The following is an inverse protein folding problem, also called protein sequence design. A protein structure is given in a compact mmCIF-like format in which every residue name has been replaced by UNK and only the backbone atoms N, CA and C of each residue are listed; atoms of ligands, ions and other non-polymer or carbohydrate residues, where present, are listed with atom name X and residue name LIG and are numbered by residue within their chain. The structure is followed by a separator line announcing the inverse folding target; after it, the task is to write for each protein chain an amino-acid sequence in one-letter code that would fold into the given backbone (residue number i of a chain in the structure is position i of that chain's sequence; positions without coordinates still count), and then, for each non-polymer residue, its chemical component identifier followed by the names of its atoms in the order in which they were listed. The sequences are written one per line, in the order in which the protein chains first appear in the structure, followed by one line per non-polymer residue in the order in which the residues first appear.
data_IF_683843645407
#
_entry.id   IF_683843645407
#
_cell.length_a   1.000
_cell.length_b   1.000
_cell.length_c   1.000
_cell.angle_alpha   90.00
_cell.angle_beta   90.00
_cell.angle_gamma   90.00
#
_symmetry.space_group_name_H-M   'P 1'
#
loop_
_entity.id
_entity.type
_entity.pdbx_description
1 polymer ?
#
# COMPACT_ATOMS: atom_id res chain seq x y z
N UNK A 1 21.56 -17.75 25.15
CA UNK A 1 21.17 -17.86 23.99
C UNK A 1 19.26 -18.01 24.28
N UNK A 2 19.02 -16.93 23.71
CA UNK A 2 17.31 -17.13 23.61
C UNK A 2 16.76 -17.22 21.92
N UNK A 3 16.39 -17.58 21.45
CA UNK A 3 15.96 -17.39 20.28
C UNK A 3 13.84 -17.34 20.59
N UNK A 4 13.55 -16.86 19.34
CA UNK A 4 11.69 -15.96 19.58
C UNK A 4 11.33 -17.38 19.06
N UNK A 5 10.01 -16.90 19.70
CA UNK A 5 8.94 -18.16 19.51
C UNK A 5 8.45 -17.49 18.24
N UNK A 6 8.60 -18.31 17.20
CA UNK A 6 7.05 -17.94 16.08
C UNK A 6 6.37 -18.80 16.25
N UNK A 7 4.59 -18.29 16.28
CA UNK A 7 3.51 -19.06 16.13
C UNK A 7 3.20 -18.69 15.28
N UNK A 8 3.41 -20.42 14.58
CA UNK A 8 2.29 -20.45 12.73
C UNK A 8 1.47 -21.35 12.93
N UNK A 9 0.31 -20.78 13.33
CA UNK A 9 -0.91 -21.47 13.29
C UNK A 9 -1.29 -21.74 11.47
N UNK A 10 -0.38 -23.50 11.39
CA UNK A 10 -1.01 -23.69 10.04
C UNK A 10 -2.80 -24.46 10.66
N UNK A 11 -3.34 -24.72 9.61
CA UNK A 11 -4.64 -25.55 10.12
C UNK A 11 -5.05 -26.04 8.84
N UNK A 12 -4.85 -27.47 8.77
CA UNK A 12 -4.62 -28.16 7.61
C UNK A 12 -6.08 -28.52 7.27
N UNK A 13 -6.55 -28.73 5.48
CA UNK A 13 -7.53 -29.57 5.02
C UNK A 13 -8.39 -30.57 6.09
N UNK A 14 -9.70 -30.68 5.58
CA UNK A 14 -10.86 -32.01 5.26
C UNK A 14 -11.79 -31.43 5.04
N UNK A 15 -11.77 -31.83 3.38
CA UNK A 15 -12.65 -32.06 2.46
C UNK A 15 -14.11 -32.41 2.84
N UNK A 16 -15.36 -31.73 1.80
CA UNK A 16 -16.19 -32.78 1.56
C UNK A 16 -16.87 -31.78 0.02
N UNK A 17 -17.22 -32.55 -1.10
CA UNK A 17 -17.62 -32.33 -2.33
C UNK A 17 -19.44 -32.47 -1.87
N UNK A 18 -19.89 -31.41 -1.73
CA UNK A 18 -21.52 -31.64 -1.64
C UNK A 18 -21.91 -30.51 -1.84
N UNK A 19 -22.59 -31.02 -3.39
CA UNK A 19 -23.30 -30.03 -4.09
C UNK A 19 -24.83 -29.80 -2.85
N UNK A 20 -25.07 -28.72 -2.31
CA UNK A 20 -26.24 -28.16 -1.94
C UNK A 20 -26.65 -26.90 -1.93
N UNK A 21 -27.25 -26.73 -3.22
CA UNK A 21 -27.92 -25.78 -3.24
C UNK A 21 -28.93 -24.85 -1.81
N UNK A 22 -27.76 -24.14 -1.43
CA UNK A 22 -28.24 -23.33 0.14
C UNK A 22 -29.27 -22.08 -0.21
N UNK A 23 -30.17 -22.18 0.04
CA UNK A 23 -31.36 -20.84 -0.05
C UNK A 23 -30.30 -19.66 0.57
N UNK A 24 -30.53 -18.71 -0.51
CA UNK A 24 -29.81 -17.28 -0.19
C UNK A 24 -31.07 -16.74 0.24
N UNK A 25 -30.56 -17.21 2.14
CA UNK A 25 -31.25 -16.01 3.33
C UNK A 25 -31.05 -14.58 2.76
N UNK A 26 -31.94 -13.76 2.13
CA UNK A 26 -32.45 -12.69 2.23
C UNK A 26 -31.57 -12.04 3.64
N UNK A 27 -30.42 -11.76 3.44
CA UNK A 27 -30.31 -10.97 5.05
C UNK A 27 -30.52 -9.24 3.91
N UNK A 28 -31.80 -9.09 4.58
CA UNK A 28 -32.41 -7.64 4.35
C UNK A 28 -31.04 -6.72 4.55
N UNK A 29 -30.54 -6.18 3.39
CA UNK A 29 -29.59 -5.37 3.40
C UNK A 29 -30.29 -3.89 4.25
N UNK A 30 -29.42 -4.02 5.43
CA UNK A 30 -29.86 -2.83 6.27
C UNK A 30 -29.22 -2.22 6.07
N UNK A 31 -29.04 -0.47 5.35
CA UNK A 31 -28.43 0.36 4.72
C UNK A 31 -27.28 0.85 5.59
N UNK A 32 -26.28 -0.30 4.89
CA UNK A 32 -24.53 0.07 5.39
C UNK A 32 -24.75 1.91 5.48
N UNK A 33 -24.36 2.06 6.57
CA UNK A 33 -24.15 3.46 6.59
C UNK A 33 -23.63 4.03 5.09
N UNK A 34 -23.66 4.41 4.02
CA UNK A 34 -22.98 4.78 3.09
C UNK A 34 -22.26 6.13 3.81
N UNK A 35 -20.79 5.83 3.92
CA UNK A 35 -20.12 6.65 4.24
C UNK A 35 -19.94 7.75 3.11
N UNK A 36 -20.26 9.27 4.12
CA UNK A 36 -20.62 10.30 3.05
C UNK A 36 -19.42 10.70 2.32
N UNK A 37 -18.89 10.58 1.35
CA UNK A 37 -18.39 11.40 0.31
C UNK A 37 -17.86 12.44 0.79
N UNK A 38 -16.31 12.82 0.97
CA UNK A 38 -15.53 14.14 1.55
C UNK A 38 -15.89 14.94 0.20
N UNK A 39 -16.85 16.46 0.55
CA UNK A 39 -17.07 17.23 -0.27
C UNK A 39 -15.88 17.73 -0.84
N UNK A 40 -16.15 18.56 -1.97
CA UNK A 40 -14.47 19.46 -2.28
C UNK A 40 -14.34 20.98 -1.32
N UNK A 41 -13.24 20.92 -0.87
CA UNK A 41 -12.24 20.52 -1.86
C UNK A 41 -11.08 18.75 -1.57
N UNK A 42 -11.93 17.82 -0.77
CA UNK A 42 -11.28 16.90 -0.26
C UNK A 42 -11.60 16.04 -0.73
N UNK A 43 -12.16 16.02 -1.55
CA UNK A 43 -12.82 14.69 -2.80
C UNK A 43 -11.99 13.71 -3.33
N UNK A 44 -11.34 12.37 -3.23
CA UNK A 44 -10.65 11.74 -3.56
C UNK A 44 -10.51 10.86 -4.97
N UNK A 45 -12.10 10.93 -5.52
CA UNK A 45 -12.20 9.84 -6.61
C UNK A 45 -11.50 10.30 -7.67
N UNK A 46 -10.12 10.08 -7.91
CA UNK A 46 -9.52 10.69 -9.10
C UNK A 46 -7.88 10.09 -9.57
N UNK A 47 -7.68 10.24 -10.46
CA UNK A 47 -6.06 10.21 -10.84
C UNK A 47 -5.33 11.33 -10.19
N UNK A 48 -4.36 10.29 -9.68
CA UNK A 48 -3.06 10.95 -9.05
C UNK A 48 -1.66 11.20 -9.82
N UNK A 49 -0.95 12.02 -9.68
CA UNK A 49 0.41 11.78 -10.26
C UNK A 49 1.32 12.59 -9.02
N UNK A 50 2.33 11.45 -8.22
CA UNK A 50 3.10 11.99 -7.73
C UNK A 50 4.16 11.73 -7.62
N UNK A 51 5.06 12.22 -7.18
CA UNK A 51 7.02 12.38 -7.02
C UNK A 51 7.75 12.75 -6.00
N UNK A 52 8.74 12.52 -5.70
CA UNK A 52 9.53 12.46 -4.24
C UNK A 52 10.24 13.95 -4.33
N UNK A 53 10.41 14.96 -3.29
CA UNK A 53 10.86 15.95 -3.44
C UNK A 53 11.94 15.98 -2.68
N UNK A 54 12.32 14.78 -1.30
CA UNK A 54 12.65 14.74 -0.35
C UNK A 54 12.95 13.23 -0.10
N UNK A 55 14.52 12.32 -0.05
CA UNK A 55 14.20 11.09 0.79
C UNK A 55 15.63 11.13 1.89
N UNK A 56 14.92 10.29 3.03
CA UNK A 56 16.25 10.17 3.90
C UNK A 56 16.40 8.77 4.72
N UNK A 57 17.24 8.12 4.74
CA UNK A 57 17.56 7.45 5.39
C UNK A 57 17.51 7.12 6.60
N UNK A 58 16.71 6.07 7.71
CA UNK A 58 16.90 6.25 8.79
C UNK A 58 18.55 5.52 9.78
N UNK A 59 19.04 5.35 8.85
CA UNK A 59 20.56 4.95 9.41
C UNK A 59 21.32 5.16 7.75
N UNK A 60 21.77 5.69 7.89
CA UNK A 60 22.45 6.21 6.26
C UNK A 60 24.10 5.60 6.38
N UNK A 61 24.31 5.15 5.37
CA UNK A 61 25.39 4.38 4.86
C UNK A 61 26.05 5.03 2.98
N UNK A 62 27.57 4.85 3.22
CA UNK A 62 27.83 5.33 2.33
C UNK A 62 27.27 4.75 0.44
N UNK A 63 26.76 3.52 0.92
CA UNK A 63 25.86 2.66 -0.28
C UNK A 63 24.42 3.44 -0.58
N UNK A 64 24.01 3.89 0.68
CA UNK A 64 22.81 4.56 0.13
C UNK A 64 22.36 6.18 -1.20
N UNK A 65 21.74 5.54 -2.15
CA UNK A 65 21.06 6.74 -3.11
C UNK A 65 20.42 7.20 -2.40
N UNK A 66 20.61 8.68 -2.36
CA UNK A 66 19.13 10.16 -1.90
C UNK A 66 18.61 10.04 -2.65
N UNK A 67 18.84 9.70 -4.12
CA UNK A 67 17.61 10.92 -5.27
C UNK A 67 16.67 9.42 -6.13
N UNK A 68 16.04 9.36 -4.92
CA UNK A 68 14.79 8.10 -5.54
C UNK A 68 14.17 7.96 -6.56
N UNK A 69 14.06 9.48 -7.49
CA UNK A 69 13.67 9.83 -8.92
C UNK A 69 12.27 8.93 -8.99
N UNK A 70 11.51 9.30 -7.71
CA UNK A 70 9.75 8.73 -8.11
C UNK A 70 8.60 9.75 -8.72
N UNK A 71 8.52 8.34 -9.53
CA UNK A 71 6.99 8.85 -10.66
C UNK A 71 5.94 7.86 -10.22
N UNK A 72 5.13 8.01 -9.29
CA UNK A 72 4.20 7.43 -9.00
C UNK A 72 2.83 7.94 -9.64
N UNK A 73 1.75 6.68 -10.11
CA UNK A 73 0.29 7.31 -10.92
C UNK A 73 -0.46 6.12 -9.88
N UNK A 74 -1.21 6.92 -9.02
CA UNK A 74 -2.27 6.28 -8.83
C UNK A 74 -4.16 6.91 -9.13
N UNK A 75 -4.86 5.48 -9.22
CA UNK A 75 -6.54 5.25 -9.06
C UNK A 75 -7.32 5.51 -8.17
N UNK A 76 -7.62 6.16 -7.40
CA UNK A 76 -8.58 6.13 -6.81
C UNK A 76 -9.83 5.43 -7.05
N UNK A 77 -10.20 4.62 -7.04
CA UNK A 77 -11.38 3.62 -7.24
C UNK A 77 -12.85 4.38 -6.69
N UNK A 78 -12.53 4.46 -5.33
CA UNK A 78 -13.54 5.37 -4.15
C UNK A 78 -13.03 6.21 -3.40
N UNK A 79 -13.54 6.86 -2.59
CA UNK A 79 -12.58 8.02 -1.73
C UNK A 79 -11.53 7.08 -0.46
N UNK A 80 -11.96 6.00 -0.49
CA UNK A 80 -11.23 5.20 0.25
C UNK A 80 -9.77 4.23 -0.39
N UNK A 81 -10.67 3.15 -0.99
CA UNK A 81 -9.33 2.79 -2.07
C UNK A 81 -8.67 2.91 -3.15
N UNK A 82 -7.70 2.87 -3.47
CA UNK A 82 -7.02 3.48 -4.49
C UNK A 82 -6.06 2.11 -4.85
N UNK A 83 -5.88 2.16 -5.73
CA UNK A 83 -4.79 1.44 -7.04
C UNK A 83 -3.41 2.28 -7.82
N UNK A 84 -2.40 1.69 -7.45
CA UNK A 84 -1.71 2.47 -8.19
C UNK A 84 -0.04 1.58 -9.09
N UNK A 85 1.05 2.63 -9.33
CA UNK A 85 1.99 1.52 -9.32
C UNK A 85 3.43 2.90 -9.38
N UNK A 86 4.44 2.58 -9.24
CA UNK A 86 5.36 3.73 -9.36
C UNK A 86 6.56 3.19 -9.86
N UNK A 87 7.61 3.96 -10.37
CA UNK A 87 8.47 3.76 -10.94
C UNK A 87 9.64 4.44 -9.94
N UNK A 88 10.88 4.21 -9.44
CA UNK A 88 12.04 4.54 -8.68
C UNK A 88 13.30 3.91 -8.63
N UNK A 89 14.18 4.46 -8.76
CA UNK A 89 15.75 4.63 -8.08
C UNK A 89 15.61 3.98 -6.62
N UNK A 90 15.99 3.00 -5.62
CA UNK A 90 16.17 1.87 -4.92
C UNK A 90 16.89 2.59 -3.93
N UNK A 91 17.36 2.05 -2.36
CA UNK A 91 18.56 2.65 -1.89
C UNK A 91 20.03 2.43 -1.95
N UNK A 92 20.16 1.57 -3.45
CA UNK A 92 21.17 1.68 -4.16
C UNK A 92 21.07 2.19 -5.04
N UNK A 93 20.18 2.70 -5.78
CA UNK A 93 20.46 2.99 -7.30
C UNK A 93 19.77 2.30 -8.46
N UNK A 94 19.38 1.16 -7.89
CA UNK A 94 18.68 0.40 -9.22
C UNK A 94 17.21 0.92 -9.30
N UNK A 95 17.28 0.76 -10.42
CA UNK A 95 15.89 1.11 -10.76
C UNK A 95 14.85 0.28 -10.82
N UNK A 96 13.50 0.63 -10.60
CA UNK A 96 12.93 -0.55 -9.11
C UNK A 96 11.13 0.05 -9.70
N UNK A 97 10.50 -1.19 -9.51
CA UNK A 97 9.37 -0.73 -9.70
C UNK A 97 8.22 -1.48 -8.64
N UNK A 98 7.29 -0.45 -8.30
CA UNK A 98 6.54 -0.93 -7.09
C UNK A 98 4.71 -1.01 -7.78
N UNK A 99 4.14 -2.11 -7.65
CA UNK A 99 2.15 -2.05 -8.36
C UNK A 99 2.46 -2.60 -6.46
N UNK A 100 0.62 -1.80 -6.57
CA UNK A 100 -0.08 -1.74 -5.07
C UNK A 100 -1.58 -1.33 -4.98
N UNK A 101 -2.17 -2.11 -4.03
CA UNK A 101 -3.63 -1.25 -3.45
C UNK A 101 -3.29 -0.72 -1.99
N UNK A 102 -4.34 0.29 -1.84
CA UNK A 102 -3.81 0.54 -1.00
C UNK A 102 -5.91 1.32 -0.24
N UNK A 103 -5.25 1.84 0.59
CA UNK A 103 -6.62 2.84 1.35
C UNK A 103 -6.60 3.97 2.40
N UNK A 104 -7.04 5.12 1.83
CA UNK A 104 -6.61 6.32 2.20
C UNK A 104 -7.79 6.23 3.56
N UNK A 105 -7.75 7.56 4.83
CA UNK A 105 -8.63 7.83 5.71
C UNK A 105 -8.14 8.91 6.13
N UNK A 106 -8.69 9.60 6.40
CA UNK A 106 -9.22 10.93 7.15
C UNK A 106 -9.55 11.25 8.27
N UNK A 107 -8.70 10.53 9.65
CA UNK A 107 -9.89 10.62 10.72
C UNK A 107 -10.55 12.05 11.41
N UNK A 108 -10.39 12.71 10.81
CA UNK A 108 -10.48 14.55 11.21
C UNK A 108 -11.24 15.09 10.59
N UNK A 109 -12.80 15.03 10.61
CA UNK A 109 -13.44 16.27 10.29
C UNK A 109 -13.16 17.55 10.29
N UNK A 110 -12.74 18.18 11.75
CA UNK A 110 -11.56 19.79 11.48
C UNK A 110 -10.61 19.53 11.19
N UNK A 111 -10.36 18.20 10.78
CA UNK A 111 -8.35 18.34 10.02
C UNK A 111 -8.41 17.43 8.82
N UNK A 112 -9.71 18.37 7.91
CA UNK A 112 -9.18 17.20 6.54
C UNK A 112 -7.86 17.37 5.47
N UNK A 113 -7.38 18.55 5.83
CA UNK A 113 -6.03 18.86 4.97
C UNK A 113 -4.96 17.15 5.18
N UNK A 114 -5.24 16.84 6.31
CA UNK A 114 -4.24 15.62 6.54
C UNK A 114 -5.47 14.72 6.06
N UNK A 115 -4.70 13.55 5.96
CA UNK A 115 -4.83 11.90 5.10
C UNK A 115 -3.91 10.99 6.05
N UNK A 116 -4.10 9.57 6.11
CA UNK A 116 -3.29 8.63 6.32
C UNK A 116 -3.97 7.99 4.90
N UNK A 117 -2.64 6.92 4.42
CA UNK A 117 -2.32 6.09 3.59
C UNK A 117 -1.63 5.44 3.77
N UNK A 118 -2.37 4.02 3.23
CA UNK A 118 -1.32 2.67 3.72
C UNK A 118 -1.68 2.36 2.36
N UNK A 119 -0.15 1.89 1.62
CA UNK A 119 -0.07 0.70 0.35
C UNK A 119 0.05 -1.19 0.87
N UNK A 120 0.01 -1.66 0.18
CA UNK A 120 0.35 -2.66 -0.24
C UNK A 120 0.63 -3.34 -1.76
N UNK A 121 1.59 -3.98 -1.52
CA UNK A 121 2.06 -4.46 -2.78
C UNK A 121 3.12 -5.39 -2.97
N UNK A 122 4.00 -5.46 -4.67
CA UNK A 122 4.97 -6.12 -4.64
C UNK A 122 5.88 -4.91 -5.88
N UNK A 123 7.49 -4.97 -5.22
CA UNK A 123 8.62 -4.25 -5.78
C UNK A 123 9.26 -5.65 -6.19
N UNK A 124 9.92 -4.93 -7.33
CA UNK A 124 10.46 -5.58 -8.19
C UNK A 124 11.77 -4.81 -8.44
N UNK A 125 13.11 -4.93 -8.18
CA UNK A 125 14.84 -4.32 -8.75
C UNK A 125 15.25 -4.35 -7.95
N UNK A 126 15.62 -5.00 -6.37
CA UNK A 126 16.74 -5.40 -5.78
C UNK A 126 17.15 -6.49 -6.37
N UNK A 127 18.63 -6.20 -6.76
CA UNK A 127 19.42 -7.21 -7.82
C UNK A 127 20.91 -7.57 -6.79
N UNK A 128 21.18 -8.54 -7.55
CA UNK A 128 22.90 -8.87 -6.81
C UNK A 128 22.77 -9.15 -5.70
N UNK A 129 24.04 -8.23 -5.47
CA UNK A 129 24.31 -8.42 -3.91
C UNK A 129 23.26 -7.57 -3.14
N UNK A 130 22.00 -6.87 -3.57
CA UNK A 130 21.22 -6.21 -2.98
C UNK A 130 20.30 -6.85 -2.59
N UNK A 131 19.56 -8.17 -3.28
CA UNK A 131 18.93 -8.83 -3.74
C UNK A 131 17.88 -9.22 -2.03
N UNK A 132 18.60 -9.72 -1.23
CA UNK A 132 18.29 -10.15 0.12
C UNK A 132 18.35 -8.90 0.81
N UNK A 133 18.24 -7.58 0.68
CA UNK A 133 18.12 -6.25 1.49
C UNK A 133 16.66 -5.67 1.91
N UNK A 134 15.85 -6.78 0.90
CA UNK A 134 14.19 -6.35 1.33
C UNK A 134 13.93 -8.28 1.69
N UNK A 135 13.07 -8.44 2.63
CA UNK A 135 12.25 -9.78 3.13
C UNK A 135 11.84 -10.34 2.19
N UNK A 136 11.86 -11.60 1.57
CA UNK A 136 11.43 -12.56 1.02
C UNK A 136 11.41 -12.29 -0.75
N UNK A 137 12.59 -11.72 -1.24
CA UNK A 137 13.21 -11.40 -2.34
C UNK A 137 13.66 -12.19 -3.04
N UNK A 138 13.41 -13.39 -2.51
CA UNK A 138 14.64 -14.57 -3.65
C UNK A 138 14.02 -14.53 -5.10
N UNK A 139 13.11 -14.25 -5.27
CA UNK A 139 12.19 -14.42 -6.98
C UNK A 139 12.76 -12.93 -7.80
N UNK A 140 13.53 -11.71 -6.74
CA UNK A 140 13.64 -10.43 -7.51
C UNK A 140 12.49 -10.08 -6.94
N UNK A 141 11.15 -10.27 -6.60
CA UNK A 141 9.83 -10.07 -6.78
C UNK A 141 9.87 -10.19 -4.95
N UNK A 142 9.39 -8.59 -4.03
CA UNK A 142 9.44 -8.95 -2.64
C UNK A 142 8.01 -8.41 -2.34
N UNK A 143 7.26 -8.66 -1.45
CA UNK A 143 6.35 -7.69 -0.60
C UNK A 143 6.26 -7.13 0.05
N UNK A 144 5.88 -5.53 -0.05
CA UNK A 144 5.88 -4.41 0.36
C UNK A 144 4.62 -4.15 1.04
N UNK A 145 4.74 -3.15 2.41
CA UNK A 145 4.20 -2.39 2.99
C UNK A 145 4.46 -0.54 3.02
N UNK A 146 3.78 0.17 2.72
CA UNK A 146 4.11 1.70 3.20
C UNK A 146 3.16 2.53 3.36
N UNK A 147 3.30 2.51 4.98
CA UNK A 147 2.39 3.38 5.71
C UNK A 147 2.97 4.80 5.22
N UNK A 148 1.66 5.94 5.21
CA UNK A 148 2.22 7.11 4.93
C UNK A 148 0.40 8.38 5.46
N UNK A 149 1.68 9.54 5.79
CA UNK A 149 1.10 10.75 6.26
C UNK A 149 0.79 11.87 4.88
N UNK A 150 -0.48 12.37 4.72
CA UNK A 150 -0.17 13.39 3.54
C UNK A 150 -1.14 14.42 4.01
N UNK A 151 -0.90 16.12 3.27
CA UNK A 151 -1.14 17.00 3.84
C UNK A 151 -1.59 17.71 2.37
N UNK A 152 -2.64 18.24 2.75
CA UNK A 152 -3.46 18.63 1.13
C UNK A 152 -3.74 20.54 1.28
N UNK A 153 -2.41 21.35 0.62
CA UNK A 153 -2.24 22.50 0.77
C UNK A 153 -3.26 23.47 -0.23
N UNK A 154 -4.04 22.56 -1.33
CA UNK A 154 -4.78 23.34 -2.10
C UNK A 154 -5.21 22.13 -3.64
N UNK A 155 -6.26 22.48 -3.95
CA UNK A 155 -6.34 21.20 -4.77
C UNK A 155 -6.23 22.18 -6.09
N UNK A 156 -5.62 21.55 -7.45
CA UNK A 156 -6.05 22.27 -9.01
C UNK A 156 -6.55 21.34 -9.81
#
# INVERSE_FOLDING_TARGET
MRKPLFLVAAVVLSGALACAFAQAQSIAAGDAPVAEKPGEPWRTDRFYLETSLYTVHFHTDQAHDNYQKLILGEWNITDQWLLGAAFFDNSFGQSSQYVYGGWRYRPLERAQPFYLKFSAGLVHGYRGQYRDKIPFNHSGIAPVFVPSLGYCFGRV
#
